data_IF_884977044158
#
_entry.id   IF_884977044158
#
_cell.length_a   1.000
_cell.length_b   1.000
_cell.length_c   1.000
_cell.angle_alpha   90.00
_cell.angle_beta   90.00
_cell.angle_gamma   90.00
#
_symmetry.space_group_name_H-M   'P 1'
#
loop_
_entity.id
_entity.type
_entity.pdbx_description
1 polymer ?
#
# COMPACT_ATOMS: atom_id res chain seq x y z
N UNK A 1 16.09 -71.88 7.57
CA UNK A 1 15.71 -71.20 6.74
C UNK A 1 14.54 -70.15 6.87
N UNK A 2 14.33 -68.59 6.30
CA UNK A 2 13.32 -67.89 6.14
C UNK A 2 13.23 -66.89 7.73
N UNK A 3 13.01 -65.58 7.83
CA UNK A 3 13.28 -64.55 7.79
C UNK A 3 13.57 -63.04 8.50
N UNK A 4 13.94 -62.57 7.79
CA UNK A 4 14.85 -61.38 8.48
C UNK A 4 13.81 -60.08 8.26
N UNK A 5 13.88 -59.63 9.12
CA UNK A 5 12.66 -57.94 8.93
C UNK A 5 13.09 -57.30 9.70
N UNK A 6 14.01 -56.41 9.40
CA UNK A 6 14.37 -55.46 9.88
C UNK A 6 13.77 -53.86 10.08
N UNK A 7 13.39 -53.21 11.21
CA UNK A 7 12.46 -52.48 11.21
C UNK A 7 12.82 -50.89 11.09
N UNK A 8 13.20 -50.09 10.17
CA UNK A 8 13.71 -49.00 10.40
C UNK A 8 12.64 -47.76 10.28
N UNK A 9 12.67 -46.93 11.55
CA UNK A 9 11.58 -46.21 11.74
C UNK A 9 12.33 -44.90 11.43
N UNK A 10 12.31 -44.47 10.12
CA UNK A 10 12.67 -43.21 9.98
C UNK A 10 11.77 -41.79 10.58
N UNK A 11 12.33 -41.19 11.23
CA UNK A 11 11.61 -39.84 12.37
C UNK A 11 11.08 -39.29 11.49
N UNK A 12 9.64 -39.04 12.20
CA UNK A 12 8.36 -37.70 11.58
C UNK A 12 9.26 -35.98 11.70
N UNK A 13 9.67 -35.30 10.96
CA UNK A 13 9.87 -34.42 10.92
C UNK A 13 8.51 -33.53 10.88
N UNK A 14 7.92 -33.10 12.13
CA UNK A 14 7.06 -32.12 11.90
C UNK A 14 7.17 -31.20 11.77
N UNK A 15 7.72 -30.50 10.80
CA UNK A 15 8.30 -28.81 10.30
C UNK A 15 6.89 -28.08 11.11
N UNK A 16 6.99 -27.27 12.36
CA UNK A 16 6.71 -26.44 12.69
C UNK A 16 6.65 -25.12 11.47
N UNK A 17 5.45 -25.14 10.92
CA UNK A 17 4.89 -23.85 9.70
C UNK A 17 3.96 -23.27 11.13
N UNK A 18 4.82 -22.30 11.52
CA UNK A 18 4.20 -21.06 12.34
C UNK A 18 3.37 -20.02 11.04
N UNK A 19 2.02 -19.80 11.65
CA UNK A 19 0.97 -18.79 10.64
C UNK A 19 1.89 -17.75 10.26
N UNK A 20 2.46 -17.35 9.12
CA UNK A 20 3.03 -16.36 8.58
C UNK A 20 1.89 -15.42 8.18
N UNK A 21 1.31 -14.48 9.17
CA UNK A 21 0.60 -12.97 8.81
C UNK A 21 0.86 -12.47 7.77
N UNK A 22 0.93 -12.76 6.96
CA UNK A 22 1.02 -12.02 5.44
C UNK A 22 0.00 -10.92 5.71
N UNK A 23 0.58 -9.74 5.56
CA UNK A 23 -0.24 -8.49 5.77
C UNK A 23 -0.73 -8.53 4.32
N UNK A 24 -2.00 -8.59 4.27
CA UNK A 24 -2.66 -8.52 3.14
C UNK A 24 -2.79 -7.00 1.85
N UNK A 25 -2.43 -6.23 2.67
CA UNK A 25 -1.84 -4.58 1.95
C UNK A 25 -0.39 -4.32 2.19
N UNK A 26 -0.11 -4.17 0.85
CA UNK A 26 1.63 -3.76 1.35
C UNK A 26 1.76 -2.12 0.42
N UNK A 27 2.78 -1.08 1.17
CA UNK A 27 2.99 -0.02 0.24
C UNK A 27 4.50 -0.45 -0.38
N UNK A 28 4.75 0.08 -1.61
CA UNK A 28 5.92 0.19 -1.88
C UNK A 28 6.27 1.55 -2.78
N UNK A 29 7.43 1.98 -2.71
CA UNK A 29 7.99 3.23 -3.35
C UNK A 29 7.58 4.22 -3.09
N UNK A 30 7.09 4.21 -1.82
CA UNK A 30 6.65 5.67 -1.19
C UNK A 30 7.31 6.52 -0.95
N UNK A 31 6.70 7.72 -1.64
CA UNK A 31 7.56 8.94 -1.79
C UNK A 31 6.67 10.21 -1.23
N UNK A 32 6.65 11.44 -0.59
CA UNK A 32 5.65 12.44 -0.40
C UNK A 32 6.93 13.65 -1.04
N UNK A 33 6.31 14.79 -1.40
CA UNK A 33 6.90 16.27 -2.06
C UNK A 33 6.12 17.62 -0.98
N UNK A 34 6.62 17.98 -0.79
CA UNK A 34 5.75 18.99 0.69
C UNK A 34 6.89 20.34 -0.34
N UNK A 35 5.48 21.05 -0.18
CA UNK A 35 6.05 22.95 -0.34
C UNK A 35 6.47 23.42 0.75
N UNK A 36 7.50 24.77 0.45
CA UNK A 36 7.56 25.33 1.89
C UNK A 36 6.29 26.09 2.55
N UNK A 37 4.85 25.90 1.56
CA UNK A 37 3.58 26.26 2.15
C UNK A 37 2.86 25.68 3.14
N UNK A 38 3.31 24.20 3.32
CA UNK A 38 2.83 23.40 3.65
C UNK A 38 1.58 22.62 3.31
N UNK A 39 2.11 22.32 1.76
CA UNK A 39 0.88 21.80 0.54
C UNK A 39 2.16 20.48 0.22
N UNK A 40 1.40 19.33 -0.07
CA UNK A 40 1.98 18.21 -0.97
C UNK A 40 1.56 17.37 -1.38
N UNK A 41 2.37 16.25 -2.29
CA UNK A 41 1.46 15.04 -2.37
C UNK A 41 2.46 13.99 -1.92
N UNK A 42 1.39 12.42 -2.03
CA UNK A 42 2.52 11.35 -1.47
C UNK A 42 1.63 10.62 -3.01
N UNK A 43 3.09 10.03 -2.81
CA UNK A 43 3.17 8.86 -3.95
C UNK A 43 4.05 7.11 -3.71
N UNK A 44 2.81 6.18 -3.90
CA UNK A 44 2.98 5.00 -3.75
C UNK A 44 2.12 3.77 -4.63
N UNK A 45 2.67 2.55 -4.16
CA UNK A 45 2.34 1.73 -4.79
C UNK A 45 1.35 0.88 -4.11
N UNK A 46 0.19 0.67 -4.02
CA UNK A 46 -0.65 -0.20 -2.72
C UNK A 46 -1.04 -1.29 -3.79
N UNK A 47 -0.01 -2.71 -2.96
CA UNK A 47 -0.58 -4.14 -3.67
C UNK A 47 -1.49 -4.75 -2.44
N UNK A 48 -2.65 -5.76 -3.44
CA UNK A 48 -3.39 -6.33 -2.49
C UNK A 48 -3.07 -7.90 -2.33
N UNK A 49 -2.38 -8.36 -1.59
CA UNK A 49 -2.17 -9.21 -1.73
C UNK A 49 -3.41 -10.34 -1.31
N UNK A 50 -4.30 -10.27 -0.78
CA UNK A 50 -5.60 -10.72 -0.55
C UNK A 50 -6.49 -11.59 -1.85
N UNK A 51 -8.03 -11.74 -1.28
CA UNK A 51 -8.36 -13.01 -2.92
C UNK A 51 -9.71 -11.81 -2.88
N UNK A 52 -9.77 -10.59 -1.93
CA UNK A 52 -10.58 -9.42 -2.40
C UNK A 52 -10.37 -8.22 -2.40
N UNK A 53 -11.22 -7.56 -3.43
CA UNK A 53 -10.92 -6.26 -3.76
C UNK A 53 -11.33 -5.29 -2.32
N UNK A 54 -10.24 -4.42 -2.17
CA UNK A 54 -10.41 -3.62 -1.02
C UNK A 54 -10.38 -1.89 -1.82
N UNK A 55 -10.73 -0.94 -0.96
CA UNK A 55 -10.87 0.33 -1.33
C UNK A 55 -10.04 1.40 -0.29
N UNK A 56 -9.27 2.03 -0.29
CA UNK A 56 -8.92 3.41 -0.03
C UNK A 56 -9.65 4.55 -0.39
N UNK A 57 -9.79 4.28 1.54
CA UNK A 57 -11.01 5.46 1.63
C UNK A 57 -10.43 6.76 1.95
N UNK A 58 -9.38 6.98 2.90
CA UNK A 58 -8.58 7.86 3.90
C UNK A 58 -7.41 7.45 4.03
N UNK A 59 -6.55 8.75 3.73
CA UNK A 59 -5.45 8.26 4.73
C UNK A 59 -5.19 9.55 5.59
N UNK A 60 -4.31 9.13 6.69
CA UNK A 60 -3.69 10.01 8.16
C UNK A 60 -2.18 10.04 7.69
N UNK A 61 -1.44 11.35 8.32
CA UNK A 61 -0.46 10.86 8.44
C UNK A 61 0.05 12.17 9.62
N UNK A 62 1.30 11.48 10.32
CA UNK A 62 1.61 12.64 11.94
C UNK A 62 1.96 13.91 11.03
N UNK A 63 1.61 14.97 11.42
CA UNK A 63 2.51 16.14 11.32
C UNK A 63 1.20 16.42 9.76
N UNK A 64 0.35 16.26 9.89
CA UNK A 64 -0.47 16.58 8.41
C UNK A 64 -2.12 17.03 8.96
N UNK A 65 -2.37 17.74 8.83
CA UNK A 65 -3.87 18.69 9.24
C UNK A 65 -4.82 17.68 8.43
N UNK A 66 -4.34 17.65 7.16
CA UNK A 66 -5.85 17.01 6.57
C UNK A 66 -4.87 16.09 5.29
N UNK A 67 -5.22 14.96 5.07
CA UNK A 67 -4.99 14.12 3.39
C UNK A 67 -5.86 13.89 2.67
N UNK A 68 -6.22 13.84 1.65
CA UNK A 68 -7.79 13.87 0.44
C UNK A 68 -6.96 12.94 -0.42
N UNK A 69 -7.64 12.64 -0.96
CA UNK A 69 -7.48 11.20 -2.60
C UNK A 69 -7.97 12.12 -3.41
N UNK A 70 -7.12 12.10 -4.35
CA UNK A 70 -7.12 12.70 -6.04
C UNK A 70 -6.88 12.38 -7.01
N UNK A 71 -7.44 12.74 -8.26
CA UNK A 71 -6.98 11.99 -9.24
C UNK A 71 -7.06 13.24 -9.95
N UNK A 72 -6.04 12.90 -11.56
CA UNK A 72 -5.79 13.95 -12.47
C UNK A 72 -7.01 13.31 -13.90
N UNK A 73 -7.86 14.77 -14.07
CA UNK A 73 -8.43 14.49 -15.10
C UNK A 73 -8.37 15.71 -16.11
N UNK A 74 -8.35 14.87 -17.28
CA UNK A 74 -8.79 15.72 -18.57
C UNK A 74 -9.66 16.56 -18.72
N UNK A 75 -9.76 17.90 -18.89
CA UNK A 75 -11.19 18.14 -19.05
C UNK A 75 -10.62 19.50 -20.42
N UNK A 76 -11.16 19.20 -21.32
CA UNK A 76 -10.55 19.66 -22.48
C UNK A 76 -9.01 20.39 -22.86
N UNK A 77 -8.77 19.01 -22.47
CA UNK A 77 -6.51 19.69 -23.02
C UNK A 77 -6.52 20.20 -21.78
N UNK A 78 -6.89 20.46 -20.29
CA UNK A 78 -6.18 21.09 -19.40
C UNK A 78 -6.41 19.46 -18.16
N UNK A 79 -5.33 19.61 -17.67
CA UNK A 79 -4.90 18.71 -16.99
C UNK A 79 -5.59 19.25 -15.13
N UNK A 80 -6.67 18.50 -14.93
CA UNK A 80 -7.12 19.07 -13.61
C UNK A 80 -7.03 17.96 -12.43
N UNK A 81 -6.69 18.74 -11.26
CA UNK A 81 -7.01 17.62 -10.09
C UNK A 81 -8.29 18.00 -9.36
N UNK A 82 -8.77 16.85 -8.94
CA UNK A 82 -10.37 16.74 -8.46
C UNK A 82 -10.13 15.06 -7.16
N UNK A 83 -11.14 15.97 -5.87
CA UNK A 83 -10.88 14.66 -4.98
C UNK A 83 -11.69 13.88 -5.49
N UNK A 84 -11.14 12.65 -4.98
CA UNK A 84 -12.22 11.36 -5.48
C UNK A 84 -12.62 10.77 -3.98
N UNK A 85 -13.38 9.82 -3.85
CA UNK A 85 -14.14 9.29 -2.27
C UNK A 85 -13.05 7.88 -1.92
N UNK A 86 -12.29 7.23 -2.88
CA UNK A 86 -11.76 6.15 -3.02
C UNK A 86 -11.19 5.68 -4.33
N UNK A 87 -9.76 4.82 -4.25
CA UNK A 87 -9.36 3.83 -4.53
C UNK A 87 -9.63 2.65 -4.60
N UNK A 88 -9.88 1.48 -5.97
CA UNK A 88 -9.99 0.32 -5.94
C UNK A 88 -9.09 -0.15 -5.84
N UNK A 89 -8.58 -1.08 -5.23
CA UNK A 89 -7.00 -1.95 -5.18
C UNK A 89 -7.86 -3.64 -5.58
N UNK A 90 -7.65 -4.20 -6.36
CA UNK A 90 -7.92 -5.56 -6.90
C UNK A 90 -7.67 -6.68 -6.10
N UNK A 91 -8.66 -7.79 -6.47
CA UNK A 91 -7.79 -8.87 -5.55
C UNK A 91 -6.68 -8.89 -6.16
N UNK A 92 -5.07 -9.42 -5.76
CA UNK A 92 -4.10 -9.93 -6.04
C UNK A 92 -3.53 -8.80 -6.38
N UNK A 93 -3.86 -8.09 -6.87
CA UNK A 93 -3.56 -6.50 -7.75
C UNK A 93 -3.00 -5.03 -7.14
N UNK A 94 -2.56 -4.47 -7.71
CA UNK A 94 -2.05 -2.88 -7.45
C UNK A 94 -2.65 -1.65 -7.55
N UNK A 95 -2.44 -0.56 -7.14
CA UNK A 95 -2.81 0.34 -7.58
C UNK A 95 -1.44 1.70 -7.23
N UNK A 96 -1.00 2.36 -8.18
CA UNK A 96 -0.30 3.14 -8.41
C UNK A 96 -0.54 4.45 -8.31
N UNK A 97 -0.18 5.09 -7.17
CA UNK A 97 -0.02 6.69 -6.91
C UNK A 97 1.15 7.60 -7.35
N UNK A 98 0.85 7.95 -8.04
CA UNK A 98 1.65 8.86 -9.41
C UNK A 98 1.68 10.63 -9.55
N UNK A 99 3.33 11.21 -9.89
CA UNK A 99 2.69 12.43 -10.43
C UNK A 99 2.14 12.26 -12.01
N UNK A 100 1.34 13.50 -12.44
CA UNK A 100 0.15 13.25 -13.41
C UNK A 100 -1.15 12.49 -13.31
N UNK A 101 -1.36 11.23 -12.14
CA UNK A 101 -1.99 10.69 -11.90
C UNK A 101 -2.57 10.58 -10.50
N UNK A 102 -2.71 9.66 -9.78
CA UNK A 102 -4.11 9.37 -8.59
C UNK A 102 -2.75 9.68 -7.34
N UNK A 103 -3.08 10.33 -6.43
CA UNK A 103 -1.74 10.90 -5.54
C UNK A 103 -2.74 11.07 -4.37
N UNK A 104 -2.13 11.28 -2.76
CA UNK A 104 -2.67 11.56 -1.99
C UNK A 104 -2.21 13.10 -1.57
N UNK A 105 -3.22 14.14 -1.54
CA UNK A 105 -2.84 15.22 -1.68
C UNK A 105 -2.66 15.97 0.28
N UNK A 106 -1.72 16.22 0.88
CA UNK A 106 -1.32 16.66 1.85
C UNK A 106 -1.44 18.08 2.23
N UNK A 107 -2.29 18.75 3.06
CA UNK A 107 -2.52 20.18 3.53
C UNK A 107 -2.67 20.27 4.80
N UNK A 108 -1.52 21.72 5.38
CA UNK A 108 -1.32 21.92 6.76
C UNK A 108 -0.31 20.78 7.42
N UNK A 109 0.95 20.57 6.26
CA UNK A 109 2.31 19.70 6.93
C UNK A 109 2.70 20.89 7.67
N UNK A 110 2.92 20.23 9.19
CA UNK A 110 4.27 21.28 9.74
C UNK A 110 5.13 21.13 9.36
N UNK A 111 5.54 22.66 10.53
CA UNK A 111 7.01 22.62 9.47
C UNK A 111 8.08 21.63 10.53
N UNK A 112 8.04 20.83 11.18
CA UNK A 112 9.19 19.71 11.67
C UNK A 112 8.97 18.49 10.59
N UNK A 113 7.97 18.28 9.90
CA UNK A 113 8.11 17.10 8.98
C UNK A 113 8.25 17.95 7.41
N UNK A 114 8.08 19.08 7.19
CA UNK A 114 8.90 19.73 6.01
C UNK A 114 10.37 19.52 6.07
N UNK A 115 11.12 19.86 7.47
CA UNK A 115 12.40 19.85 7.31
C UNK A 115 13.62 18.63 8.08
N UNK A 116 12.65 17.27 7.70
CA UNK A 116 13.18 15.94 7.96
C UNK A 116 14.21 16.13 6.45
#
# INVERSE_FOLDING_TARGET
MKKTSLALSIGLIMSLVGPAFATEITLGDAMARVTPRGVGAAFMTISNNSDRVKKVVSAKAKGVGKAELHTHINDNGIMRMRRVENFSVPAGGSHVLQPGGDHVMLFDVSQEVRNM
#
